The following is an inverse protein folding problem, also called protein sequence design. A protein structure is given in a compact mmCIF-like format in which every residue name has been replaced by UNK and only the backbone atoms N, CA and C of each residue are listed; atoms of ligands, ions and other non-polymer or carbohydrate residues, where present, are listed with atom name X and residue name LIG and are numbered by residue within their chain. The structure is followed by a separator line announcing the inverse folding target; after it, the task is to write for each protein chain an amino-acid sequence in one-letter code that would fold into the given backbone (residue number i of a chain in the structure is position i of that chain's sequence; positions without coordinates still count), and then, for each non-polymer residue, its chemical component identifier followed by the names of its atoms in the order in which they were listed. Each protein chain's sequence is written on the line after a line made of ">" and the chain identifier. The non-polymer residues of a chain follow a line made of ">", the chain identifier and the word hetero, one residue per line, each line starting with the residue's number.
data_IF_636629801433
#
_entry.id   IF_636629801433
#
_cell.length_a   1.000
_cell.length_b   1.000
_cell.length_c   1.000
_cell.angle_alpha   90.00
_cell.angle_beta   90.00
_cell.angle_gamma   90.00
#
_symmetry.space_group_name_H-M   'P 1'
#
loop_
_entity.id
_entity.type
_entity.pdbx_description
1 polymer ?
#
# COMPACT_ATOMS: atom_id res chain seq x y z
N UNK A 1 9.03 4.47 -5.18
CA UNK A 1 8.76 2.93 -5.46
C UNK A 1 10.15 1.75 -5.55
N UNK A 2 10.05 1.14 -4.31
CA UNK A 2 11.16 0.39 -4.37
C UNK A 2 10.89 -0.90 -5.29
N UNK A 3 12.21 -1.80 -5.47
CA UNK A 3 12.25 -3.21 -6.30
C UNK A 3 11.47 -4.58 -5.44
N UNK A 4 11.56 -3.95 -4.18
CA UNK A 4 10.24 -5.13 -3.73
C UNK A 4 8.80 -5.03 -4.24
N UNK A 5 8.25 -4.21 -3.82
CA UNK A 5 6.99 -3.64 -4.07
C UNK A 5 6.72 -4.04 -5.98
N UNK A 6 6.90 -3.69 -6.79
CA UNK A 6 7.41 -4.19 -8.04
C UNK A 6 7.72 -5.79 -8.34
N UNK A 7 8.25 -6.45 -7.43
CA UNK A 7 8.40 -8.00 -7.03
C UNK A 7 6.86 -8.71 -6.69
N UNK A 8 6.41 -7.81 -5.99
CA UNK A 8 5.42 -8.36 -5.43
C UNK A 8 4.50 -8.27 -6.44
N UNK A 9 4.03 -7.06 -6.98
CA UNK A 9 2.98 -6.80 -7.56
C UNK A 9 3.56 -7.91 -8.48
N UNK A 10 4.59 -8.03 -9.45
CA UNK A 10 4.96 -8.78 -10.75
C UNK A 10 4.73 -10.27 -10.36
N UNK A 11 4.47 -10.64 -8.71
CA UNK A 11 4.00 -12.11 -8.05
C UNK A 11 5.37 -13.00 -8.28
N UNK A 12 6.94 -12.00 -7.83
CA UNK A 12 8.34 -13.27 -8.81
C UNK A 12 9.43 -12.66 -7.71
N UNK A 13 10.28 -13.33 -6.79
CA UNK A 13 11.25 -12.81 -6.45
C UNK A 13 11.90 -10.93 -6.36
N UNK A 14 12.23 -10.55 -5.90
CA UNK A 14 13.54 -9.58 -5.72
C UNK A 14 14.23 -10.39 -7.22
N UNK A 15 14.87 -11.02 -6.55
CA UNK A 15 15.75 -11.90 -7.54
C UNK A 15 15.42 -11.58 -9.04
N UNK A 16 14.40 -12.33 -9.44
CA UNK A 16 13.78 -12.15 -10.54
C UNK A 16 14.20 -10.96 -11.38
N UNK A 17 13.53 -10.09 -10.50
CA UNK A 17 13.19 -7.93 -10.66
C UNK A 17 14.99 -8.02 -11.33
N UNK A 18 15.83 -8.35 -10.54
CA UNK A 18 17.28 -8.05 -10.48
C UNK A 18 17.87 -8.92 -11.98
N UNK A 19 17.14 -9.94 -12.33
CA UNK A 19 17.81 -10.46 -13.58
C UNK A 19 17.08 -9.61 -14.71
N UNK A 20 16.03 -8.94 -14.62
CA UNK A 20 15.11 -8.21 -15.85
C UNK A 20 15.82 -7.17 -16.14
N UNK A 21 16.16 -6.53 -15.16
CA UNK A 21 17.21 -5.39 -15.42
C UNK A 21 18.67 -5.57 -15.92
N UNK A 22 19.01 -6.08 -15.87
CA UNK A 22 19.98 -7.13 -16.91
C UNK A 22 20.05 -7.71 -18.06
N UNK A 23 18.34 -7.30 -18.55
CA UNK A 23 18.01 -7.30 -19.81
C UNK A 23 17.71 -9.05 -19.76
N UNK A 24 17.31 -9.77 -18.80
CA UNK A 24 16.50 -10.66 -18.92
C UNK A 24 14.73 -10.78 -19.22
N UNK A 25 14.29 -11.44 -19.78
CA UNK A 25 13.13 -11.32 -20.49
C UNK A 25 11.98 -11.76 -19.14
N UNK A 26 11.03 -11.05 -18.67
CA UNK A 26 9.87 -11.37 -18.01
C UNK A 26 8.83 -12.13 -18.75
N UNK A 27 8.60 -12.77 -18.09
CA UNK A 27 7.17 -13.42 -18.26
C UNK A 27 5.90 -13.24 -19.00
N UNK A 28 5.17 -13.42 -19.95
CA UNK A 28 3.96 -12.93 -20.49
C UNK A 28 3.11 -12.44 -19.40
N UNK A 29 3.01 -13.39 -17.73
CA UNK A 29 1.84 -13.08 -17.20
C UNK A 29 2.66 -11.62 -16.21
N UNK A 30 3.80 -11.84 -15.71
CA UNK A 30 4.52 -10.96 -15.04
C UNK A 30 4.07 -9.39 -15.57
N UNK A 31 4.33 -9.51 -17.06
CA UNK A 31 4.35 -8.14 -18.22
C UNK A 31 2.97 -7.74 -17.85
N UNK A 32 2.01 -8.78 -18.14
CA UNK A 32 0.59 -7.94 -17.95
C UNK A 32 0.29 -7.42 -16.12
N UNK A 33 0.59 -8.32 -15.33
CA UNK A 33 0.61 -7.43 -14.01
C UNK A 33 1.13 -6.30 -13.81
N UNK A 34 2.23 -6.07 -14.18
CA UNK A 34 3.13 -4.76 -14.36
C UNK A 34 2.29 -3.66 -15.44
N UNK A 35 2.19 -4.20 -16.57
CA UNK A 35 1.12 -3.41 -17.03
C UNK A 35 -0.29 -2.80 -16.80
N UNK A 36 -1.22 -3.90 -15.75
CA UNK A 36 -2.47 -3.61 -15.51
C UNK A 36 -1.97 -2.62 -14.49
N UNK A 37 -0.52 -2.75 -13.64
CA UNK A 37 -0.51 -1.79 -12.54
C UNK A 37 0.12 0.27 -12.53
N UNK A 38 1.20 -0.53 -14.01
CA UNK A 38 1.19 1.10 -14.49
C UNK A 38 -0.24 1.70 -14.70
N UNK A 39 -1.06 1.08 -16.09
CA UNK A 39 -2.42 1.65 -15.83
C UNK A 39 -3.06 2.45 -14.75
N UNK A 40 -2.73 1.53 -13.80
CA UNK A 40 -3.43 2.02 -12.34
C UNK A 40 -2.95 3.46 -11.87
N UNK A 41 -1.38 3.99 -12.18
CA UNK A 41 -0.67 4.80 -11.72
C UNK A 41 -0.89 5.85 -12.45
N UNK A 42 -1.63 5.20 -14.12
CA UNK A 42 -1.86 6.41 -14.99
C UNK A 42 -3.49 7.27 -14.26
N UNK A 43 -4.00 6.30 -14.38
CA UNK A 43 -5.03 6.29 -13.51
C UNK A 43 -5.38 7.31 -12.63
N UNK A 44 -4.97 6.87 -11.58
CA UNK A 44 -4.55 7.62 -10.37
C UNK A 44 -3.91 9.10 -10.50
N UNK A 45 -3.16 8.93 -11.47
CA UNK A 45 -2.56 10.71 -11.90
C UNK A 45 -3.58 11.30 -12.43
N UNK A 46 -4.36 11.17 -13.59
CA UNK A 46 -5.38 11.91 -14.05
C UNK A 46 -6.54 11.84 -13.67
N UNK A 47 -7.17 10.97 -13.45
CA UNK A 47 -8.52 10.91 -12.71
C UNK A 47 -9.22 11.39 -11.60
N UNK A 48 -7.73 10.76 -10.51
CA UNK A 48 -8.13 10.76 -9.18
C UNK A 48 -7.04 12.19 -8.34
N UNK A 49 -6.56 12.65 -8.78
CA UNK A 49 -5.49 14.31 -9.13
C UNK A 49 -4.05 13.80 -8.31
N UNK A 50 -3.88 12.43 -8.07
CA UNK A 50 -2.59 12.01 -6.92
C UNK A 50 -1.43 12.35 -8.02
N UNK A 51 -0.22 13.36 -7.15
CA UNK A 51 0.55 14.16 -8.06
C UNK A 51 1.37 13.22 -8.24
N UNK A 52 1.81 11.87 -7.42
CA UNK A 52 2.50 11.25 -7.25
C UNK A 52 2.08 10.63 -7.03
N UNK A 53 1.63 8.73 -8.06
CA UNK A 53 0.64 7.98 -7.77
C UNK A 53 1.62 6.53 -7.04
N UNK A 54 3.29 6.95 -7.34
CA UNK A 54 3.80 5.70 -7.23
C UNK A 54 4.42 5.82 -5.87
N UNK A 55 4.58 6.69 -4.72
CA UNK A 55 4.51 7.55 -3.94
C UNK A 55 3.63 7.29 -2.98
N UNK A 56 2.47 7.68 -3.07
CA UNK A 56 1.08 7.83 -2.55
C UNK A 56 0.82 6.13 -2.33
N UNK A 57 0.97 4.90 -3.29
CA UNK A 57 0.83 3.79 -2.84
C UNK A 57 1.86 3.22 -1.71
N UNK A 58 2.66 3.69 -1.57
CA UNK A 58 3.81 3.47 -0.57
C UNK A 58 3.52 3.95 0.71
N UNK A 59 2.87 4.96 0.81
CA UNK A 59 1.93 5.94 1.80
C UNK A 59 1.38 5.41 2.76
N UNK A 60 1.44 5.00 4.15
CA UNK A 60 -0.04 5.18 5.16
C UNK A 60 -0.68 5.43 4.97
N UNK A 61 -2.60 4.88 4.76
CA UNK A 61 -3.12 5.85 4.72
C UNK A 61 -3.64 6.50 6.10
N UNK A 62 -4.33 7.33 6.10
CA UNK A 62 -4.88 8.42 7.20
C UNK A 62 -5.72 7.87 8.19
N UNK A 63 -5.25 6.48 8.62
CA UNK A 63 -5.99 5.83 9.48
C UNK A 63 -5.21 5.92 10.94
N UNK A 64 -6.24 5.81 12.47
CA UNK A 64 -5.78 6.22 13.91
C UNK A 64 -4.51 5.62 13.72
N UNK A 65 -3.80 5.65 15.34
CA UNK A 65 -2.43 5.59 15.62
C UNK A 65 -2.16 3.70 15.52
N UNK A 66 -1.55 2.97 14.80
CA UNK A 66 -1.47 1.88 14.92
C UNK A 66 -1.60 0.83 14.13
N UNK A 67 -2.57 1.41 13.15
CA UNK A 67 -2.88 0.84 11.54
C UNK A 67 -1.75 1.06 10.67
N UNK A 68 -1.36 0.09 9.96
CA UNK A 68 -0.04 0.03 9.25
C UNK A 68 -0.96 -0.35 7.48
N UNK A 69 -1.50 0.33 6.90
CA UNK A 69 -1.80 -0.06 5.34
C UNK A 69 -1.95 1.10 4.23
N UNK A 70 -1.32 0.18 3.75
CA UNK A 70 -1.02 1.52 2.75
C UNK A 70 -1.67 1.28 1.51
N UNK A 71 -2.15 1.88 0.17
CA UNK A 71 -2.81 1.87 -1.15
C UNK A 71 -2.35 0.59 -1.33
N UNK A 72 -1.12 0.26 -2.09
CA UNK A 72 -0.36 -0.80 -2.30
C UNK A 72 -1.04 -2.45 -1.42
N UNK A 73 -0.95 -2.35 -0.47
CA UNK A 73 -1.82 -3.54 0.22
C UNK A 73 -2.91 -3.83 -0.49
N UNK A 74 -4.30 -3.10 -0.69
CA UNK A 74 -5.54 -3.12 -1.07
C UNK A 74 -4.85 -3.51 -2.47
N UNK A 75 -4.20 -2.88 -3.63
CA UNK A 75 -4.00 -3.74 -4.40
C UNK A 75 -3.59 -5.21 -4.81
N UNK A 76 -2.79 -5.58 -3.69
CA UNK A 76 -2.34 -6.77 -3.54
C UNK A 76 -3.23 -7.97 -3.51
N UNK A 77 -3.68 -7.08 -2.29
CA UNK A 77 -5.07 -7.71 -2.42
C UNK A 77 -6.42 -7.75 -3.05
N UNK A 78 -6.11 -7.44 -4.38
CA UNK A 78 -7.52 -7.68 -4.88
C UNK A 78 -8.18 -6.78 -4.78
N UNK A 79 -8.37 -5.16 -4.06
CA UNK A 79 -9.51 -4.76 -3.65
C UNK A 79 -9.18 -2.90 -4.32
N UNK A 80 -9.47 -3.47 -6.14
CA UNK A 80 -8.76 -2.30 -6.75
C UNK A 80 -10.31 -0.85 -6.47
N UNK A 81 -11.15 -1.26 -6.44
CA UNK A 81 -12.04 -0.62 -6.14
C UNK A 81 -12.30 -0.07 -4.80
N UNK A 82 -11.68 -0.45 -3.87
CA UNK A 82 -11.90 0.35 -2.64
C UNK A 82 -10.48 1.47 -2.57
N UNK A 83 -8.89 1.32 -3.42
CA UNK A 83 -8.30 1.76 -3.70
C UNK A 83 -8.60 3.15 -4.42
N UNK A 84 -9.26 3.07 -5.12
CA UNK A 84 -10.01 4.24 -6.16
C UNK A 84 -10.94 5.16 -5.61
N UNK A 85 -12.13 4.37 -4.53
CA UNK A 85 -12.82 4.85 -3.85
C UNK A 85 -11.74 5.91 -2.74
N UNK A 86 -10.82 5.88 -2.38
CA UNK A 86 -9.91 6.37 -1.07
C UNK A 86 -9.25 7.21 -2.32
N UNK A 87 -8.59 6.84 -3.24
CA UNK A 87 -7.74 8.35 -3.96
C UNK A 87 -8.76 9.15 -4.37
N UNK A 88 -9.70 8.76 -4.66
CA UNK A 88 -10.93 9.78 -5.71
C UNK A 88 -11.78 10.57 -3.96
N UNK A 89 -11.39 10.25 -2.48
CA UNK A 89 -11.99 11.01 -1.26
C UNK A 89 -13.83 10.89 -1.49
N UNK A 90 -14.31 9.41 -2.31
CA UNK A 90 -15.82 9.86 -2.04
C UNK A 90 -15.93 8.39 -0.53
N UNK A 91 -15.27 8.78 0.24
CA UNK A 91 -15.51 8.51 1.70
C UNK A 91 -14.51 8.35 2.49
N UNK A 92 -14.84 8.54 3.80
CA UNK A 92 -14.16 7.98 4.82
C UNK A 92 -13.68 6.64 4.64
N UNK A 93 -12.02 6.75 4.70
CA UNK A 93 -11.22 5.68 4.61
C UNK A 93 -11.71 4.46 5.84
N UNK A 94 -12.04 4.54 6.78
CA UNK A 94 -12.48 3.80 7.47
C UNK A 94 -13.89 2.83 6.95
N UNK A 95 -14.56 3.85 6.89
CA UNK A 95 -15.79 3.05 6.46
C UNK A 95 -15.55 2.09 4.47
N UNK A 96 -14.62 2.70 3.85
CA UNK A 96 -14.34 1.74 2.47
C UNK A 96 -13.83 0.51 3.26
N UNK A 97 -12.49 0.38 4.22
CA UNK A 97 -12.50 -0.48 4.76
C UNK A 97 -13.11 -1.53 5.35
N UNK A 98 -14.23 -1.28 6.16
CA UNK A 98 -15.16 -1.99 6.80
C UNK A 98 -15.87 -2.65 5.83
N UNK A 99 -16.36 -2.21 4.45
CA UNK A 99 -16.92 -2.87 3.43
C UNK A 99 -16.22 -3.77 2.74
N UNK A 100 -14.78 -3.00 2.68
CA UNK A 100 -14.24 -4.07 1.29
C UNK A 100 -12.94 -5.07 1.98
N UNK A 101 -12.73 -4.42 3.42
CA UNK A 101 -11.73 -5.62 4.16
C UNK A 101 -11.80 -6.40 5.27
N UNK A 102 -13.13 -6.72 5.73
CA UNK A 102 -13.65 -7.54 7.03
C UNK A 102 -12.36 -7.83 7.62
N UNK A 103 -12.59 -7.60 8.83
CA UNK A 103 -11.10 -7.84 10.16
C UNK A 103 -10.14 -6.99 9.70
N UNK A 104 -9.78 -5.79 9.09
CA UNK A 104 -9.15 -4.96 9.44
C UNK A 104 -8.69 -4.41 10.74
N UNK A 105 -9.39 -3.87 10.96
CA UNK A 105 -9.21 -3.86 12.91
C UNK A 105 -8.68 -4.33 13.25
N UNK A 106 -8.74 -5.43 13.41
CA UNK A 106 -7.57 -6.63 13.96
C UNK A 106 -6.40 -6.68 14.14
N UNK A 107 -5.66 -5.89 13.05
CA UNK A 107 -4.24 -5.44 12.05
C UNK A 107 -3.75 -4.68 13.04
N UNK A 108 -4.37 -3.79 14.03
CA UNK A 108 -3.89 -2.80 14.53
C UNK A 108 -2.43 -3.31 15.80
N UNK A 109 -1.61 -2.89 15.48
CA UNK A 109 -0.35 -2.69 16.50
C UNK A 109 -0.81 -2.72 18.13
N UNK A 110 0.10 -4.15 18.51
CA UNK A 110 -0.31 -4.35 19.97
C UNK A 110 0.96 -2.86 20.98
N UNK A 111 1.22 -2.34 19.77
CA UNK A 111 2.43 -1.43 20.65
C UNK A 111 2.01 -0.22 20.29
N UNK A 112 1.96 0.66 21.47
CA UNK A 112 1.59 2.22 20.92
C UNK A 112 3.01 3.23 21.48
N UNK A 113 3.14 3.94 20.45
CA UNK A 113 4.54 5.78 20.57
C UNK A 113 3.78 6.33 21.81
N UNK A 114 4.57 6.61 22.55
CA UNK A 114 4.59 7.89 23.83
C UNK A 114 5.31 8.66 23.98
N UNK A 115 5.10 9.91 24.63
CA UNK A 115 6.20 10.82 24.79
C UNK A 115 6.27 10.56 26.07
N UNK A 116 7.84 9.77 26.80
CA UNK A 116 8.55 9.55 27.91
C UNK A 116 8.99 10.75 28.40
N UNK A 117 9.26 10.70 29.86
CA UNK A 117 10.14 12.12 30.54
C UNK A 117 10.83 12.38 30.36
N UNK A 118 11.57 12.40 29.41
CA UNK A 118 12.76 12.22 29.20
C UNK A 118 12.39 13.30 27.91
N UNK A 119 10.89 13.42 27.55
CA UNK A 119 10.39 14.26 25.89
C UNK A 119 10.68 13.18 24.72
N UNK A 120 11.40 12.23 25.10
CA UNK A 120 11.78 11.24 23.38
C UNK A 120 10.20 10.45 23.32
N UNK A 121 10.42 9.91 22.23
CA UNK A 121 9.27 8.85 21.40
C UNK A 121 9.95 7.87 22.14
N UNK A 122 9.19 7.11 23.09
CA UNK A 122 9.14 5.29 23.35
C UNK A 122 7.98 4.38 23.06
N UNK A 123 8.41 3.18 23.01
CA UNK A 123 7.51 2.30 22.68
C UNK A 123 7.01 1.50 23.98
N UNK A 124 5.53 1.46 23.64
CA UNK A 124 5.45 0.00 25.24
C UNK A 124 4.22 -0.75 24.41
N UNK A 125 3.67 -1.40 25.08
CA UNK A 125 2.50 -2.45 24.88
C UNK A 125 0.82 -1.20 25.44
N UNK A 126 0.15 -1.38 24.06
CA UNK A 126 -1.23 -0.52 24.24
C UNK A 126 -1.65 -1.01 25.05
N UNK A 127 -2.12 0.11 26.44
CA UNK A 127 -3.01 -0.53 27.47
C UNK A 127 -2.35 -0.91 28.62
N UNK A 128 -0.84 -0.48 28.66
CA UNK A 128 -0.20 -0.12 30.10
C UNK A 128 -0.17 0.91 29.71
#
# INVERSE_FOLDING_TARGET
>A
MAWTHIAEIADVSVSAVRKWRKGNDASPESRSRLAKFAALLDMLEQEAGVEDPATWMEMELPLAAGYHIRPLDLYLDGKDMALLDIAEQRGHVEHILDEMRPGWRASRSEFEVFDDTDGMRSIRLRGE
#
